data_IF_819896181042
#
_entry.id   IF_819896181042
#
_cell.length_a   1.000
_cell.length_b   1.000
_cell.length_c   1.000
_cell.angle_alpha   90.00
_cell.angle_beta   90.00
_cell.angle_gamma   90.00
#
_symmetry.space_group_name_H-M   'P 1'
#
loop_
_entity.id
_entity.type
_entity.pdbx_description
1 polymer ?
#
# COMPACT_ATOMS: atom_id res chain seq x y z
N UNK A 1 17.44 14.47 -16.06
CA UNK A 1 16.51 13.78 -16.61
C UNK A 1 16.39 13.15 -15.40
N UNK A 2 15.06 13.02 -14.71
CA UNK A 2 15.32 12.10 -13.42
C UNK A 2 15.19 10.54 -13.97
N UNK A 3 16.18 9.82 -13.51
CA UNK A 3 16.75 7.99 -13.29
C UNK A 3 15.33 7.46 -12.79
N UNK A 4 14.15 7.13 -13.37
CA UNK A 4 13.13 5.82 -12.62
C UNK A 4 14.05 5.16 -12.11
N UNK A 5 13.06 4.20 -11.57
CA UNK A 5 13.63 2.66 -11.38
C UNK A 5 12.88 2.12 -11.94
N UNK A 6 14.40 1.12 -12.78
CA UNK A 6 13.72 0.11 -13.88
C UNK A 6 12.33 -0.70 -13.62
N UNK A 7 12.18 -1.27 -14.60
CA UNK A 7 10.77 -2.24 -14.87
C UNK A 7 11.45 -3.36 -13.82
N UNK A 8 10.72 -4.03 -12.86
CA UNK A 8 11.38 -4.90 -12.61
C UNK A 8 10.20 -6.32 -12.84
N UNK A 9 10.65 -7.70 -12.66
CA UNK A 9 9.21 -8.44 -12.82
C UNK A 9 8.11 -8.34 -12.49
N UNK A 10 6.68 -7.89 -12.59
CA UNK A 10 5.79 -7.80 -11.87
C UNK A 10 4.16 -9.63 -12.59
N UNK A 11 3.77 -8.75 -11.85
CA UNK A 11 2.22 -9.89 -12.25
C UNK A 11 1.59 -8.68 -12.95
N UNK A 12 0.21 -9.38 -13.33
CA UNK A 12 -0.90 -8.98 -13.91
C UNK A 12 -1.68 -7.85 -13.55
N UNK A 13 -2.11 -6.80 -14.51
CA UNK A 13 -2.92 -6.02 -13.85
C UNK A 13 -4.64 -7.68 -13.48
N UNK A 14 -4.99 -7.34 -12.22
CA UNK A 14 -6.04 -8.50 -12.01
C UNK A 14 -6.45 -8.19 -11.10
N UNK A 15 -7.81 -8.24 -11.49
CA UNK A 15 -9.56 -7.67 -11.02
C UNK A 15 -10.35 -8.55 -9.73
N UNK A 16 -10.18 -7.62 -8.87
CA UNK A 16 -10.17 -8.65 -7.59
C UNK A 16 -11.25 -8.62 -7.12
N UNK A 17 -11.65 -7.63 -7.09
CA UNK A 17 -13.15 -6.83 -6.66
C UNK A 17 -14.02 -6.12 -7.82
N UNK A 18 -15.27 -5.92 -8.03
CA UNK A 18 -15.64 -5.15 -9.19
C UNK A 18 -15.16 -4.05 -9.14
N UNK A 19 -13.52 -2.99 -9.99
CA UNK A 19 -13.60 -2.20 -10.26
C UNK A 19 -12.24 -1.58 -8.97
N UNK A 20 -11.96 -2.90 -8.51
CA UNK A 20 -10.58 -3.16 -7.97
C UNK A 20 -9.91 -4.26 -8.34
N UNK A 21 -8.14 -3.77 -8.97
CA UNK A 21 -7.53 -4.65 -9.50
C UNK A 21 -6.28 -4.61 -8.48
N UNK A 22 -5.63 -5.08 -8.64
CA UNK A 22 -4.36 -5.73 -8.15
C UNK A 22 -2.85 -5.98 -8.96
N UNK A 23 -1.96 -5.42 -8.52
CA UNK A 23 -0.60 -5.82 -9.48
C UNK A 23 0.38 -6.04 -7.85
N UNK A 24 0.73 -7.37 -8.31
CA UNK A 24 1.83 -7.40 -7.25
C UNK A 24 3.12 -7.62 -7.85
N UNK A 25 4.57 -6.81 -7.55
CA UNK A 25 5.54 -6.56 -8.12
C UNK A 25 6.64 -6.57 -7.09
N UNK A 26 8.02 -6.87 -7.65
CA UNK A 26 9.05 -6.94 -6.99
C UNK A 26 9.21 -5.05 -6.11
N UNK A 27 9.70 -5.63 -5.70
CA UNK A 27 10.73 -4.33 -4.97
C UNK A 27 12.21 -4.95 -4.20
N UNK A 28 13.32 -3.93 -4.51
CA UNK A 28 14.57 -3.92 -3.89
C UNK A 28 15.39 -3.19 -3.10
N UNK A 29 15.52 -2.89 -2.09
CA UNK A 29 15.68 -2.28 -1.37
C UNK A 29 16.84 -2.58 -0.63
N UNK A 30 18.07 -1.73 -0.27
CA UNK A 30 19.06 -1.87 0.91
C UNK A 30 18.32 -1.39 2.44
N UNK A 31 18.65 -2.43 3.31
CA UNK A 31 18.55 -1.81 4.81
C UNK A 31 19.80 -2.31 5.75
N UNK A 32 20.01 -1.54 6.07
CA UNK A 32 21.72 -1.50 7.04
C UNK A 32 22.92 -2.39 5.70
N UNK A 33 23.32 -1.59 5.17
CA UNK A 33 23.97 -2.60 4.12
C UNK A 33 23.35 -4.43 3.57
N UNK A 34 21.85 -4.85 3.56
CA UNK A 34 21.58 -6.01 3.55
C UNK A 34 20.61 -5.48 2.48
N UNK A 35 21.38 -6.01 0.65
CA UNK A 35 19.84 -6.08 -0.44
C UNK A 35 18.48 -7.20 0.24
N UNK A 36 17.81 -6.53 0.10
CA UNK A 36 16.39 -6.97 0.59
C UNK A 36 15.48 -7.00 -0.72
N UNK A 37 15.01 -8.11 -1.56
CA UNK A 37 14.06 -8.47 -2.69
C UNK A 37 12.67 -9.12 -1.71
N UNK A 38 11.53 -8.39 -2.34
CA UNK A 38 10.18 -8.82 -1.69
C UNK A 38 9.10 -8.13 -2.86
N UNK A 39 8.33 -8.82 -2.64
CA UNK A 39 6.69 -8.39 -3.49
C UNK A 39 6.35 -6.55 -2.73
N UNK A 40 6.12 -6.20 -3.72
CA UNK A 40 4.62 -5.18 -3.19
C UNK A 40 3.75 -4.63 -3.91
N UNK A 41 2.80 -4.44 -3.72
CA UNK A 41 1.31 -4.39 -3.95
C UNK A 41 0.69 -2.83 -4.42
N UNK A 42 0.46 -2.71 -6.20
CA UNK A 42 -0.28 -1.64 -6.22
C UNK A 42 -1.38 -2.00 -6.37
N UNK A 43 -2.53 -1.17 -5.87
CA UNK A 43 -4.05 -1.87 -5.98
C UNK A 43 -4.59 -0.23 -6.62
N UNK A 44 -5.37 -0.74 -8.23
CA UNK A 44 -5.74 0.45 -8.43
C UNK A 44 -7.63 0.24 -8.82
N UNK A 45 -7.82 1.35 -8.29
CA UNK A 45 -9.72 1.69 -8.09
C UNK A 45 -9.96 2.67 -9.13
N UNK A 46 -10.95 1.77 -10.36
CA UNK A 46 -11.62 2.10 -10.98
C UNK A 46 -13.23 3.00 -10.87
N UNK A 47 -13.15 4.64 -11.14
CA UNK A 47 -14.86 5.40 -10.44
C UNK A 47 -14.81 5.75 -12.28
N UNK A 48 -16.19 5.41 -12.66
CA UNK A 48 -16.31 5.03 -14.38
C UNK A 48 -15.07 5.19 -14.91
N UNK A 49 -14.26 6.26 -15.83
CA UNK A 49 -13.32 6.15 -16.15
C UNK A 49 -11.94 6.41 -15.60
N UNK A 50 -12.15 7.11 -14.38
CA UNK A 50 -11.09 7.58 -13.39
C UNK A 50 -10.33 6.32 -12.80
N UNK A 51 -8.99 6.56 -12.85
CA UNK A 51 -8.06 5.30 -12.56
C UNK A 51 -7.44 6.29 -10.94
N UNK A 52 -7.26 5.64 -9.74
CA UNK A 52 -6.53 6.09 -8.98
C UNK A 52 -5.63 4.34 -8.61
N UNK A 53 -4.15 5.22 -8.47
CA UNK A 53 -3.10 4.32 -8.23
C UNK A 53 -3.04 4.27 -6.67
N UNK A 54 -2.77 3.16 -6.17
CA UNK A 54 -2.72 3.40 -4.36
C UNK A 54 -1.20 2.51 -4.45
N UNK A 55 -0.15 2.93 -3.89
CA UNK A 55 1.31 2.29 -3.32
C UNK A 55 2.13 1.79 -4.52
N UNK A 56 2.00 2.59 -5.49
CA UNK A 56 2.32 2.48 -7.27
C UNK A 56 3.78 1.18 -7.24
N UNK A 57 3.51 0.47 -8.22
CA UNK A 57 4.26 -0.02 -8.60
C UNK A 57 4.70 -0.43 -9.69
N UNK A 58 6.21 -0.16 -10.22
CA UNK A 58 6.36 0.42 -11.38
C UNK A 58 6.19 -1.08 -12.67
N UNK A 59 5.40 -0.83 -13.73
CA UNK A 59 4.85 -1.45 -14.98
C UNK A 59 5.58 -1.45 -15.72
N UNK A 60 5.90 -2.24 -16.82
CA UNK A 60 6.26 -2.66 -17.81
C UNK A 60 4.83 -2.03 -19.08
N UNK A 61 5.86 -1.34 -20.54
CA UNK A 61 5.09 -0.92 -21.32
C UNK A 61 3.82 -2.01 -21.86
N UNK A 62 3.54 -3.28 -21.94
CA UNK A 62 2.25 -3.60 -22.14
C UNK A 62 1.41 -3.71 -20.85
N UNK A 63 1.95 -3.30 -19.47
CA UNK A 63 1.18 -3.65 -18.42
C UNK A 63 0.40 -2.40 -18.32
N UNK A 64 1.44 -1.04 -18.84
CA UNK A 64 0.70 0.24 -18.87
C UNK A 64 -0.50 0.03 -20.12
N UNK A 65 -0.41 -0.13 -20.99
CA UNK A 65 -1.05 -0.75 -22.11
C UNK A 65 -2.61 -1.18 -21.65
N UNK A 66 -2.78 -2.10 -20.62
CA UNK A 66 -3.62 -2.70 -20.00
C UNK A 66 -4.30 -1.66 -19.20
N UNK A 67 -3.68 -0.59 -18.18
CA UNK A 67 -3.57 0.07 -17.48
C UNK A 67 -4.36 1.30 -18.16
N UNK A 68 -4.10 1.58 -18.97
CA UNK A 68 -4.63 2.78 -20.39
C UNK A 68 -5.86 2.42 -20.68
N UNK A 69 -6.25 1.29 -21.02
CA UNK A 69 -7.59 0.40 -21.67
C UNK A 69 -8.63 0.52 -20.38
N UNK A 70 -7.94 0.43 -19.24
CA UNK A 70 -8.88 0.37 -18.08
C UNK A 70 -9.33 2.06 -17.62
N UNK A 71 -8.92 2.81 -17.86
CA UNK A 71 -9.58 4.43 -17.92
C UNK A 71 -7.92 5.49 -17.78
N UNK A 72 -8.42 6.01 -17.48
CA UNK A 72 -7.31 7.47 -17.05
C UNK A 72 -7.20 8.02 -15.49
N UNK A 73 -5.69 7.49 -15.52
CA UNK A 73 -5.00 7.72 -14.34
C UNK A 73 -4.99 9.25 -13.63
N UNK A 74 -6.10 9.68 -12.90
CA UNK A 74 -6.38 10.80 -12.11
C UNK A 74 -6.10 11.19 -10.89
N UNK A 75 -5.01 10.23 -10.07
CA UNK A 75 -4.82 10.37 -8.57
C UNK A 75 -3.59 9.50 -8.46
N UNK A 76 -2.68 9.67 -8.28
CA UNK A 76 -1.65 8.41 -7.62
C UNK A 76 -1.97 8.60 -5.87
N UNK A 77 -1.87 7.88 -5.08
CA UNK A 77 -1.81 7.58 -3.98
C UNK A 77 -0.60 7.13 -3.13
N UNK A 78 -0.10 7.80 -2.14
CA UNK A 78 0.71 7.34 -1.23
C UNK A 78 0.40 7.07 0.56
N UNK A 79 0.21 6.42 0.62
CA UNK A 79 -0.05 5.85 1.76
C UNK A 79 0.81 5.83 2.82
N UNK A 80 1.94 5.15 2.80
CA UNK A 80 3.32 5.00 3.41
C UNK A 80 4.61 5.82 3.42
N UNK A 81 5.10 6.30 4.54
CA UNK A 81 6.61 7.13 4.11
C UNK A 81 7.77 6.27 3.74
N UNK A 82 7.53 5.14 3.48
CA UNK A 82 8.34 4.12 3.09
C UNK A 82 8.50 3.76 1.71
N UNK A 83 7.43 4.20 1.23
CA UNK A 83 6.19 3.95 0.04
C UNK A 83 6.80 4.59 -1.25
N UNK A 84 6.64 4.82 -2.41
CA UNK A 84 6.58 5.58 -3.60
C UNK A 84 7.31 5.84 -4.84
N UNK A 85 8.16 4.77 -4.68
CA UNK A 85 9.62 5.13 -5.68
C UNK A 85 8.99 4.99 -6.70
N UNK A 86 7.84 4.70 -7.58
CA UNK A 86 7.58 5.21 -8.84
C UNK A 86 6.54 6.06 -8.76
N UNK A 87 5.73 6.81 -8.21
CA UNK A 87 4.84 7.85 -8.07
C UNK A 87 5.89 8.77 -9.02
N UNK A 88 6.46 9.10 -8.84
CA UNK A 88 7.20 10.45 -10.26
C UNK A 88 7.45 9.83 -11.44
N UNK A 89 7.00 8.50 -11.53
CA UNK A 89 6.83 7.83 -12.95
C UNK A 89 5.57 8.60 -13.77
N UNK A 90 4.30 7.99 -12.96
CA UNK A 90 3.04 7.99 -12.95
C UNK A 90 2.82 9.56 -13.05
N UNK A 91 3.29 10.17 -12.02
CA UNK A 91 3.01 11.62 -12.28
C UNK A 91 3.36 12.11 -13.10
N UNK A 92 4.83 11.95 -14.08
CA UNK A 92 5.23 12.78 -15.05
C UNK A 92 5.05 11.70 -16.30
N UNK A 93 4.14 10.93 -16.68
CA UNK A 93 3.60 10.37 -17.26
C UNK A 93 2.15 10.31 -17.75
N UNK A 94 1.40 10.32 -16.54
CA UNK A 94 0.12 10.74 -16.74
C UNK A 94 -0.78 12.48 -16.55
N UNK A 95 0.44 12.95 -15.50
CA UNK A 95 -0.12 14.17 -14.88
C UNK A 95 -0.77 14.47 -13.71
N UNK A 96 -1.38 13.59 -13.37
CA UNK A 96 -2.01 13.29 -12.29
C UNK A 96 -1.55 13.88 -10.73
N UNK A 97 -2.23 14.10 -10.10
CA UNK A 97 -1.87 14.93 -8.28
C UNK A 97 -1.52 13.30 -7.64
N UNK A 98 0.10 14.06 -7.45
CA UNK A 98 -0.03 13.32 -6.28
C UNK A 98 -0.61 13.25 -4.84
N UNK A 99 -0.94 12.01 -3.92
CA UNK A 99 -1.97 12.00 -2.60
C UNK A 99 -0.85 12.13 -1.80
N UNK A 100 -0.90 12.65 -0.73
CA UNK A 100 0.03 11.55 0.52
C UNK A 100 -0.40 12.29 2.00
N UNK A 101 -0.19 12.24 2.60
CA UNK A 101 -0.29 13.01 4.11
C UNK A 101 0.36 14.02 4.26
N UNK A 102 0.20 14.95 4.96
CA UNK A 102 1.22 16.01 5.30
C UNK A 102 2.69 15.68 6.06
N UNK A 103 4.09 15.94 5.77
CA UNK A 103 4.89 15.81 6.43
C UNK A 103 6.19 14.57 5.59
N UNK A 104 5.31 13.73 4.57
CA UNK A 104 5.87 12.74 3.87
C UNK A 104 6.90 13.48 2.58
N UNK A 105 8.24 13.29 2.79
CA UNK A 105 9.20 13.28 2.24
C UNK A 105 9.44 12.40 1.12
N UNK A 106 9.08 13.39 -0.55
CA UNK A 106 9.63 12.91 -1.69
C UNK A 106 11.05 12.54 -1.58
N UNK A 107 11.41 11.45 -2.15
CA UNK A 107 13.00 11.42 -3.01
C UNK A 107 13.02 12.63 -3.98
N UNK A 108 14.27 13.00 -3.71
CA UNK A 108 14.42 14.51 -4.26
C UNK A 108 13.77 16.10 -3.80
N UNK A 109 12.59 15.67 -2.68
CA UNK A 109 12.37 16.87 -1.82
C UNK A 109 11.04 17.40 -2.80
N UNK A 110 10.97 16.56 -3.22
CA UNK A 110 9.09 16.69 -4.20
C UNK A 110 8.19 17.16 -3.36
N UNK A 111 7.02 17.63 -3.19
CA UNK A 111 6.05 17.34 -2.34
C UNK A 111 4.51 16.75 -3.12
N UNK A 112 3.83 16.68 -1.96
CA UNK A 112 2.61 16.21 -2.75
C UNK A 112 1.84 16.71 -3.40
N UNK A 113 0.83 16.93 -4.29
CA UNK A 113 -0.12 18.26 -5.21
C UNK A 113 -0.95 18.57 -4.31
N UNK A 114 -1.52 16.76 -3.65
CA UNK A 114 -2.78 16.86 -2.70
C UNK A 114 -2.93 16.36 -1.72
N UNK A 115 -3.50 16.86 -0.23
CA UNK A 115 -3.05 16.39 1.04
C UNK A 115 -3.99 15.44 1.10
N UNK A 116 -4.30 14.23 1.73
CA UNK A 116 -4.66 13.38 2.10
C UNK A 116 -4.77 13.97 3.48
N UNK A 117 -6.27 14.35 3.97
CA UNK A 117 -6.77 14.93 5.41
C UNK A 117 -8.28 14.11 5.69
N UNK A 118 -7.48 13.49 7.09
CA UNK A 118 -8.91 12.15 7.41
C UNK A 118 -9.64 13.04 7.14
N UNK A 119 -11.52 12.89 7.16
CA UNK A 119 -12.50 13.60 6.86
C UNK A 119 -12.49 14.81 6.24
N UNK A 120 -11.94 15.24 5.60
CA UNK A 120 -12.01 16.03 4.68
C UNK A 120 -12.11 16.01 3.06
N UNK A 121 -10.78 15.44 3.03
CA UNK A 121 -10.13 15.17 1.61
C UNK A 121 -10.09 13.85 1.00
N UNK A 122 -10.29 13.05 -0.08
CA UNK A 122 -10.13 11.66 -0.75
C UNK A 122 -9.57 11.92 -2.27
N UNK A 123 -9.16 10.98 -2.99
CA UNK A 123 -8.33 10.55 -4.06
C UNK A 123 -9.07 10.40 -5.14
N UNK A 124 -10.45 9.73 -4.75
CA UNK A 124 -11.50 10.17 -5.23
C UNK A 124 -13.05 9.58 -4.45
N UNK A 125 -14.10 9.04 -5.75
CA UNK A 125 -15.59 8.96 -4.28
C UNK A 125 -15.65 7.69 -3.71
N UNK A 126 -16.09 7.67 -2.33
CA UNK A 126 -16.36 6.67 -1.68
C UNK A 126 -15.38 6.51 -1.03
N UNK A 127 -14.29 6.91 -1.27
CA UNK A 127 -12.67 7.27 0.05
C UNK A 127 -12.90 8.26 0.85
N UNK A 128 -12.17 7.07 1.87
CA UNK A 128 -11.65 8.27 3.11
C UNK A 128 -10.76 8.10 4.01
N UNK A 129 -9.77 9.07 4.05
CA UNK A 129 -8.42 8.79 4.86
C UNK A 129 -8.34 8.78 5.63
N UNK A 130 -7.42 7.79 6.47
CA UNK A 130 -7.25 7.42 7.89
C UNK A 130 -5.96 7.84 8.49
N UNK A 131 -5.17 8.08 9.02
CA UNK A 131 -3.88 8.41 9.63
C UNK A 131 -3.72 7.67 10.90
N UNK A 132 -2.43 7.15 11.09
CA UNK A 132 -2.14 6.63 12.28
C UNK A 132 -0.92 7.80 12.84
N UNK A 133 -1.67 8.55 14.04
CA UNK A 133 -0.86 9.77 14.53
C UNK A 133 -0.33 9.56 15.72
N UNK A 134 0.03 8.20 16.22
CA UNK A 134 1.12 7.88 16.76
C UNK A 134 2.10 7.48 16.59
N UNK A 135 2.26 7.37 14.65
CA UNK A 135 2.99 6.65 13.99
C UNK A 135 3.91 7.99 13.88
N UNK A 136 5.92 7.86 13.82
CA UNK A 136 6.50 9.09 13.97
C UNK A 136 7.01 9.14 12.44
N UNK A 137 6.76 8.20 11.56
CA UNK A 137 6.75 8.16 10.11
C UNK A 137 5.02 8.36 9.46
N UNK A 138 4.91 9.36 8.81
CA UNK A 138 3.57 9.21 8.19
C UNK A 138 2.99 7.97 7.68
N UNK A 139 2.32 7.64 8.25
CA UNK A 139 0.97 6.08 7.31
C UNK A 139 -0.21 6.50 7.59
N UNK A 140 -0.95 6.35 6.54
CA UNK A 140 -2.31 6.43 6.30
C UNK A 140 -3.18 4.97 5.79
N UNK A 141 -4.41 4.98 6.33
CA UNK A 141 -4.93 3.98 5.22
C UNK A 141 -6.08 4.66 4.50
N UNK A 142 -6.31 3.92 3.64
CA UNK A 142 -7.88 4.38 3.10
C UNK A 142 -8.94 3.77 3.20
N UNK A 143 -10.25 3.86 3.35
CA UNK A 143 -10.70 2.85 3.40
C UNK A 143 -12.09 3.67 2.08
N UNK A 144 -12.66 2.72 1.80
CA UNK A 144 -13.46 2.41 0.69
C UNK A 144 -14.98 1.97 0.93
N UNK A 145 -15.78 2.96 0.58
CA UNK A 145 -17.43 2.60 1.30
C UNK A 145 -17.66 2.19 0.04
N UNK A 146 -17.39 0.59 -0.84
CA UNK A 146 -17.58 -0.26 -2.07
C UNK A 146 -17.45 -1.51 -1.10
N UNK A 147 -18.17 -2.75 -1.38
CA UNK A 147 -18.32 -4.14 -1.29
C UNK A 147 -18.45 -4.56 0.21
N UNK A 148 -18.90 -3.17 1.00
CA UNK A 148 -19.18 -3.65 2.50
C UNK A 148 -17.90 -3.09 2.78
N UNK A 149 -17.21 -2.10 2.61
CA UNK A 149 -15.99 -1.49 3.02
C UNK A 149 -14.74 -1.95 2.83
N UNK A 150 -13.35 -1.82 2.08
CA UNK A 150 -12.38 -2.40 1.66
C UNK A 150 -11.40 -1.34 2.04
N UNK A 151 -10.68 -1.73 2.99
CA UNK A 151 -9.25 -0.83 3.51
C UNK A 151 -7.88 -1.32 3.01
N UNK A 152 -7.74 0.05 2.35
CA UNK A 152 -6.31 0.15 1.68
C UNK A 152 -5.48 0.64 2.71
N UNK A 153 -3.94 -0.49 2.95
CA UNK A 153 -3.22 -0.14 3.86
C UNK A 153 -1.47 0.02 3.23
N UNK A 154 -0.61 0.63 3.82
CA UNK A 154 0.83 0.87 3.63
C UNK A 154 1.60 -0.58 4.09
N UNK A 155 2.61 -0.28 4.93
CA UNK A 155 3.10 -1.21 6.06
C UNK A 155 2.30 -1.14 7.52
N UNK A 156 1.49 -0.58 7.42
CA UNK A 156 0.96 -0.98 8.95
C UNK A 156 0.12 -2.43 9.22
N UNK A 157 -0.27 -3.02 7.73
CA UNK A 157 -0.81 -4.25 7.66
C UNK A 157 -0.16 -5.08 6.62
N UNK A 158 0.65 -5.95 7.14
CA UNK A 158 1.60 -7.17 6.01
C UNK A 158 -0.04 -8.22 5.86
N UNK A 159 0.63 -8.49 4.99
CA UNK A 159 -0.52 -9.94 4.93
C UNK A 159 0.50 -11.34 4.23
N UNK A 160 1.93 -12.00 4.28
CA UNK A 160 2.44 -12.72 3.66
C UNK A 160 2.00 -13.93 4.79
N UNK A 161 1.68 -15.12 4.34
CA UNK A 161 1.60 -16.53 4.68
C UNK A 161 3.12 -17.22 4.46
N UNK A 162 3.94 -16.72 3.49
CA UNK A 162 5.30 -17.15 2.87
C UNK A 162 6.03 -16.47 2.02
N UNK A 163 7.11 -17.26 1.36
CA UNK A 163 7.63 -15.99 0.51
C UNK A 163 6.97 -16.29 -1.33
N UNK A 164 6.54 -15.74 -1.39
CA UNK A 164 5.85 -15.65 -2.84
C UNK A 164 7.25 -15.44 -3.96
N UNK A 165 6.53 -15.79 -5.14
CA UNK A 165 7.43 -15.40 -6.73
C UNK A 165 8.48 -14.36 -6.62
N UNK A 166 8.16 -13.41 -6.14
CA UNK A 166 9.00 -12.33 -5.98
C UNK A 166 10.12 -12.24 -4.83
N UNK A 167 9.87 -12.65 -4.24
CA UNK A 167 10.89 -12.99 -3.14
C UNK A 167 12.39 -13.58 -3.69
N UNK A 168 13.57 -13.04 -3.50
CA UNK A 168 14.73 -13.39 -3.34
C UNK A 168 14.56 -14.67 -2.90
N UNK A 169 15.48 -15.84 -2.68
CA UNK A 169 16.11 -16.92 -1.52
C UNK A 169 16.61 -16.10 -0.32
N UNK A 170 17.36 -15.79 -0.91
CA UNK A 170 18.31 -14.66 0.64
C UNK A 170 17.27 -13.92 1.63
N UNK A 171 16.51 -13.37 0.76
CA UNK A 171 15.34 -12.29 1.67
C UNK A 171 14.09 -13.36 2.48
N UNK A 172 13.79 -14.24 1.64
CA UNK A 172 12.84 -15.13 2.45
C UNK A 172 13.41 -15.73 3.23
N UNK A 173 14.92 -16.14 3.22
CA UNK A 173 15.34 -16.85 4.63
C UNK A 173 15.58 -15.80 6.11
N UNK A 174 15.70 -14.39 5.08
CA UNK A 174 15.51 -13.25 6.63
C UNK A 174 14.14 -13.08 7.21
N UNK A 175 13.45 -12.92 6.09
CA UNK A 175 12.02 -12.79 6.71
C UNK A 175 11.43 -13.83 7.54
N UNK A 176 11.56 -15.18 7.08
CA UNK A 176 11.29 -16.46 7.79
C UNK A 176 12.36 -16.59 9.11
N UNK A 177 13.54 -15.80 9.63
CA UNK A 177 13.71 -15.85 10.68
C UNK A 177 13.44 -14.59 11.38
N UNK A 178 13.18 -13.44 10.82
CA UNK A 178 12.87 -12.80 11.87
C UNK A 178 10.85 -12.47 12.09
N UNK A 179 10.49 -13.81 11.77
CA UNK A 179 8.59 -14.28 12.03
C UNK A 179 7.91 -13.24 11.03
N UNK A 180 8.35 -12.91 9.56
CA UNK A 180 7.34 -11.37 9.45
C UNK A 180 6.84 -12.17 8.01
N UNK A 181 6.84 -13.60 8.23
CA UNK A 181 5.86 -14.36 7.43
C UNK A 181 4.47 -14.84 8.23
N UNK A 182 4.12 -13.90 8.28
CA UNK A 182 2.35 -14.08 9.26
C UNK A 182 1.44 -13.37 8.52
N UNK A 183 0.19 -14.33 8.50
CA UNK A 183 -1.03 -13.61 7.72
C UNK A 183 -1.64 -12.31 8.87
N UNK A 184 -1.95 -11.06 8.39
CA UNK A 184 -2.56 -10.60 8.65
C UNK A 184 -1.42 -9.53 9.74
N UNK A 185 -0.47 -9.44 9.72
CA UNK A 185 0.85 -9.08 10.20
C UNK A 185 0.71 -7.55 10.87
N UNK A 186 0.85 -7.26 11.75
CA UNK A 186 1.42 -5.72 12.46
C UNK A 186 2.98 -5.69 12.67
N UNK A 187 4.00 -5.93 11.51
CA UNK A 187 5.14 -6.42 12.34
C UNK A 187 6.20 -5.66 12.64
N UNK A 188 6.72 -5.97 13.50
CA UNK A 188 7.49 -5.72 14.14
C UNK A 188 8.45 -4.75 14.28
N UNK A 189 8.82 -4.87 13.20
CA UNK A 189 10.06 -4.30 12.20
C UNK A 189 9.34 -2.58 11.69
N UNK A 190 8.19 -2.57 11.38
CA UNK A 190 7.48 -1.49 11.30
C UNK A 190 6.74 -0.58 12.45
N UNK A 191 6.46 -1.49 13.20
CA UNK A 191 5.94 -1.14 14.60
C UNK A 191 7.29 -0.35 15.68
N UNK A 192 8.58 -1.07 15.29
CA UNK A 192 9.77 -0.49 16.13
C UNK A 192 10.07 0.72 15.48
N UNK A 193 10.12 0.80 14.14
CA UNK A 193 10.30 2.18 13.14
C UNK A 193 9.41 3.17 13.48
N UNK A 194 8.34 2.81 13.46
CA UNK A 194 7.36 4.37 13.64
C UNK A 194 6.95 4.42 14.95
N UNK A 195 7.01 3.88 15.96
CA UNK A 195 5.85 3.72 17.47
C UNK A 195 4.88 3.33 17.70
N UNK A 196 4.04 3.42 16.34
CA UNK A 196 2.75 3.07 16.53
C UNK A 196 2.12 2.53 17.95
N UNK A 197 1.32 3.03 18.14
CA UNK A 197 0.55 2.59 19.43
C UNK A 197 -0.84 2.34 19.09
N UNK A 198 -1.11 1.15 19.79
CA UNK A 198 -3.00 0.26 19.85
C UNK A 198 -3.81 1.10 19.56
N UNK A 199 -4.01 2.85 20.08
CA UNK A 199 -5.22 3.47 19.76
C UNK A 199 -5.46 3.82 18.39
N UNK A 200 -4.18 3.89 17.36
CA UNK A 200 -4.64 3.86 16.17
C UNK A 200 -5.08 2.62 15.81
N UNK A 201 -4.95 1.38 16.16
CA UNK A 201 -5.28 0.63 15.46
C UNK A 201 -6.94 0.52 15.86
N UNK A 202 -7.36 1.03 17.34
CA UNK A 202 -8.31 0.41 18.11
C UNK A 202 -9.36 1.79 17.30
N UNK A 203 -9.06 2.66 16.49
CA UNK A 203 -9.86 3.85 16.25
C UNK A 203 -9.64 3.07 15.10
N UNK A 204 -9.02 2.35 14.37
CA UNK A 204 -8.79 1.79 12.73
C UNK A 204 -10.40 1.19 12.89
N UNK A 205 -10.32 -0.20 13.96
CA UNK A 205 -11.17 -0.87 14.20
C UNK A 205 -12.82 -0.27 14.18
N UNK A 206 -12.54 0.97 13.85
CA UNK A 206 -14.16 1.72 14.75
C UNK A 206 -14.93 1.91 13.10
N UNK A 207 -13.82 1.33 11.95
CA UNK A 207 -14.36 1.31 10.27
C UNK A 207 -15.25 0.16 9.90
N UNK A 208 -16.20 -0.04 9.47
CA UNK A 208 -16.70 -0.92 9.09
C UNK A 208 -16.10 -1.20 7.87
N UNK A 209 -15.12 -3.11 7.44
CA UNK A 209 -14.87 -3.33 6.49
C UNK A 209 -14.80 -4.58 6.06
N UNK A 210 -14.68 -5.55 5.00
CA UNK A 210 -15.07 -6.63 4.76
C UNK A 210 -13.75 -6.78 3.83
N UNK A 211 -12.83 -6.06 3.32
CA UNK A 211 -12.15 -6.71 3.14
C UNK A 211 -10.79 -5.85 3.23
N UNK A 212 -9.25 -6.45 2.85
CA UNK A 212 -7.88 -5.31 3.16
C UNK A 212 -7.29 -5.64 1.77
N UNK A 213 -6.63 -4.64 1.92
CA UNK A 213 -5.41 -4.92 0.37
C UNK A 213 -4.14 -4.24 1.04
N UNK A 214 -3.20 -4.46 1.69
CA UNK A 214 -2.01 -4.35 1.46
C UNK A 214 -1.18 -3.75 0.87
N UNK A 215 -0.46 -2.94 0.96
CA UNK A 215 1.02 -2.77 -0.18
C UNK A 215 1.64 -4.33 0.09
N UNK A 216 1.38 -5.34 0.44
CA UNK A 216 2.13 -6.65 0.91
C UNK A 216 1.55 -7.57 1.27
N UNK A 217 1.44 -8.65 0.46
CA UNK A 217 1.09 -10.03 0.39
C UNK A 217 -0.13 -9.97 -0.07
N UNK A 218 -0.95 -11.17 -0.31
CA UNK A 218 -2.21 -11.70 -1.07
C UNK A 218 -3.41 -10.65 -0.31
N UNK A 219 -4.06 -10.53 -0.80
CA UNK A 219 -5.32 -9.48 -0.61
C UNK A 219 -6.06 -10.25 0.40
N UNK A 220 -6.97 -9.46 1.54
CA UNK A 220 -7.62 -10.60 2.76
C UNK A 220 -9.26 -10.46 2.10
N UNK A 221 -9.63 -10.84 1.55
CA UNK A 221 -11.25 -11.00 1.57
C UNK A 221 -12.71 -11.76 2.53
N UNK A 222 -13.46 -10.41 2.52
CA UNK A 222 -14.45 -11.00 3.34
C UNK A 222 -14.59 -11.45 4.97
N UNK A 223 -13.50 -11.41 5.37
CA UNK A 223 -13.53 -11.17 6.90
C UNK A 223 -12.47 -10.87 7.33
N UNK A 224 -11.95 -9.25 6.75
CA UNK A 224 -11.02 -8.59 7.31
C UNK A 224 -10.63 -8.13 8.39
N UNK A 225 -11.71 -7.26 9.01
CA UNK A 225 -12.19 -6.66 10.17
C UNK A 225 -11.48 -7.83 11.60
N UNK A 226 -12.29 -8.91 11.68
CA UNK A 226 -12.16 -10.06 12.41
C UNK A 226 -10.59 -10.57 12.48
N UNK A 227 -9.96 -10.75 11.11
CA UNK A 227 -8.67 -10.83 10.68
C UNK A 227 -7.76 -9.90 11.94
N UNK A 228 -7.88 -8.74 11.39
CA UNK A 228 -7.20 -7.97 11.72
C UNK A 228 -7.64 -7.42 13.49
N UNK A 229 -8.65 -7.39 13.79
CA UNK A 229 -8.96 -7.45 15.19
C UNK A 229 -7.84 -8.49 16.10
N UNK A 230 -7.92 -9.74 15.56
CA UNK A 230 -7.44 -10.67 16.21
C UNK A 230 -5.77 -10.63 16.17
N UNK A 231 -5.44 -9.93 15.12
CA UNK A 231 -3.83 -9.20 14.85
C UNK A 231 -3.68 -8.47 15.97
N UNK A 232 -4.28 -7.20 15.92
CA UNK A 232 -4.50 -6.36 17.00
C UNK A 232 -3.96 -6.83 18.30
N UNK A 233 -5.38 -7.72 18.61
CA UNK A 233 -5.37 -8.43 19.99
C UNK A 233 -3.35 -8.53 20.25
N UNK A 234 -3.49 -10.15 19.50
CA UNK A 234 -1.94 -10.67 19.35
C UNK A 234 -1.13 -9.60 20.04
N UNK A 235 -0.96 -8.83 19.53
CA UNK A 235 0.27 -7.57 19.15
C UNK A 235 0.29 -6.87 20.66
N UNK A 236 -0.92 -6.28 20.91
CA UNK A 236 -1.22 -5.56 22.14
C UNK A 236 -1.95 -5.53 23.31
N UNK A 237 -2.85 -6.85 22.99
CA UNK A 237 -3.24 -7.12 24.11
C UNK A 237 -3.05 -8.36 25.20
N UNK A 238 -1.65 -7.47 25.64
CA UNK A 238 -0.99 -7.93 26.80
C UNK A 238 -1.74 -6.97 28.25
#
# INVERSE_FOLDING_TARGET
>A
MHEYTPVWPHGPLTEILPDVFLVTGTNKTQQAGIALQFSRNMTVIRTDQELALINTVRLSESALDDLDALGTVASIVRLGAFHGRDDAFYRDRYGAPLWALPGVRHEHGARADMILEPGRSAPFENASAFAFETSRAPEAALHVDRHGGVLLTCDSVQNWGAADRFFSPACAKIFKAQGLFQPTNISHVWRDATGVRAMDFARLLERSFRHLISAHGPPILGDAHARLTAAVERVYGG
#
